data_IF_889748917555
#
_entry.id   IF_889748917555
#
_cell.length_a   1.000
_cell.length_b   1.000
_cell.length_c   1.000
_cell.angle_alpha   90.00
_cell.angle_beta   90.00
_cell.angle_gamma   90.00
#
_symmetry.space_group_name_H-M   'P 1'
#
loop_
_entity.id
_entity.type
_entity.pdbx_description
1 polymer ?
#
# COMPACT_ATOMS: atom_id res chain seq x y z
N UNK A 1 -7.18 -18.25 3.44
CA UNK A 1 -6.86 -17.41 4.34
C UNK A 1 -5.81 -16.08 3.69
N UNK A 2 -6.12 -15.14 3.11
CA UNK A 2 -5.00 -14.20 2.49
C UNK A 2 -3.52 -13.41 3.88
N UNK A 3 -2.67 -14.28 3.58
CA UNK A 3 -1.82 -13.67 4.15
C UNK A 3 -1.45 -12.24 4.20
N UNK A 4 -1.22 -11.47 4.67
CA UNK A 4 -0.76 -10.22 4.76
C UNK A 4 0.54 -10.23 4.88
N UNK A 5 1.17 -10.45 3.36
CA UNK A 5 2.85 -10.40 3.27
C UNK A 5 2.97 -8.61 2.66
N UNK A 6 4.01 -8.65 4.02
CA UNK A 6 5.14 -7.28 3.40
C UNK A 6 5.62 -7.01 2.30
N UNK A 7 5.81 -8.13 1.10
CA UNK A 7 6.05 -8.36 -0.12
C UNK A 7 4.69 -8.22 -0.58
N UNK A 8 4.19 -7.20 -0.92
CA UNK A 8 2.40 -7.50 -1.92
C UNK A 8 2.51 -8.31 -2.49
N UNK A 9 1.60 -9.86 -2.95
CA UNK A 9 1.51 -10.40 -4.13
C UNK A 9 0.14 -9.71 -4.26
N UNK A 10 0.27 -9.30 -5.59
CA UNK A 10 -0.91 -8.53 -5.95
C UNK A 10 -1.49 -9.49 -6.89
N UNK A 11 -2.85 -9.95 -6.01
CA UNK A 11 -4.05 -10.74 -6.51
C UNK A 11 -5.14 -9.46 -7.66
N UNK A 12 -5.06 -10.17 -9.17
CA UNK A 12 -5.65 -9.40 -9.90
C UNK A 12 -6.84 -10.01 -10.17
N UNK A 13 -7.88 -9.83 -9.40
CA UNK A 13 -8.97 -10.59 -9.92
C UNK A 13 -10.11 -10.16 -10.52
N UNK A 14 -10.28 -9.24 -10.84
CA UNK A 14 -10.85 -8.40 -11.77
C UNK A 14 -10.45 -7.80 -13.44
N UNK A 15 -9.68 -7.92 -13.06
CA UNK A 15 -8.83 -7.38 -14.39
C UNK A 15 -7.01 -7.92 -14.05
N UNK A 16 -6.91 -8.66 -15.38
CA UNK A 16 -5.64 -9.29 -15.23
C UNK A 16 -4.42 -8.12 -15.67
N UNK A 17 -3.54 -7.78 -14.49
CA UNK A 17 -2.38 -6.98 -14.38
C UNK A 17 -2.90 -5.62 -13.65
N UNK A 18 -3.84 -5.63 -13.37
CA UNK A 18 -4.09 -4.13 -13.03
C UNK A 18 -5.23 -4.24 -11.44
N UNK A 19 -4.85 -3.71 -9.97
CA UNK A 19 -5.51 -3.89 -9.17
C UNK A 19 -5.72 -2.52 -8.65
N UNK A 20 -7.15 -1.91 -8.07
CA UNK A 20 -7.39 -1.29 -7.83
C UNK A 20 -8.37 -0.88 -6.36
N UNK A 21 -8.01 -0.47 -5.34
CA UNK A 21 -8.47 -0.40 -4.39
C UNK A 21 -8.89 0.83 -3.53
N UNK A 22 -9.43 1.20 -2.10
CA UNK A 22 -9.90 2.36 -1.76
C UNK A 22 -9.51 1.83 -0.35
N UNK A 23 -8.59 2.26 0.63
CA UNK A 23 -8.19 1.62 1.93
C UNK A 23 -7.66 3.07 2.89
N UNK A 24 -8.01 2.86 4.21
CA UNK A 24 -8.42 3.74 5.27
C UNK A 24 -6.84 2.97 5.85
N UNK A 25 -6.02 4.20 6.42
CA UNK A 25 -4.56 3.76 6.74
C UNK A 25 -4.10 4.82 8.17
N UNK A 26 -3.77 3.96 8.95
CA UNK A 26 -3.40 4.33 10.10
C UNK A 26 -1.68 4.23 10.07
N UNK A 27 -1.22 2.96 9.96
CA UNK A 27 0.01 3.45 9.19
C UNK A 27 0.46 1.82 8.72
N UNK A 28 1.14 2.09 7.13
CA UNK A 28 1.34 0.85 6.77
C UNK A 28 2.99 0.65 6.29
N UNK A 29 3.50 -0.51 6.80
CA UNK A 29 4.89 -0.25 6.65
C UNK A 29 5.79 -0.31 5.65
N UNK A 30 6.87 -0.09 5.74
CA UNK A 30 7.57 -0.14 4.54
C UNK A 30 7.66 -1.14 3.74
N UNK A 31 7.26 -1.52 2.94
CA UNK A 31 6.59 -2.48 1.44
C UNK A 31 7.37 -2.35 0.17
N UNK A 32 7.33 -3.15 -0.44
CA UNK A 32 7.82 -3.14 -1.83
C UNK A 32 7.11 -4.45 -2.74
N UNK A 33 6.41 -3.68 -4.46
CA UNK A 33 5.87 -4.36 -4.98
C UNK A 33 6.88 -4.51 -6.20
N UNK A 34 6.40 -5.26 -7.25
CA UNK A 34 7.11 -5.55 -8.68
C UNK A 34 5.78 -4.44 -9.57
N UNK A 35 4.76 -4.00 -9.07
CA UNK A 35 3.73 -2.91 -9.74
C UNK A 35 4.24 -1.69 -9.68
N UNK A 36 3.92 -0.67 -11.15
CA UNK A 36 3.99 0.63 -10.81
C UNK A 36 2.65 1.12 -9.98
N UNK A 37 2.63 1.91 -9.39
CA UNK A 37 1.50 2.53 -8.22
C UNK A 37 1.63 3.78 -8.30
N UNK A 38 -0.10 4.03 -8.28
CA UNK A 38 -0.71 5.57 -8.53
C UNK A 38 -1.44 5.31 -7.27
N UNK A 39 -1.18 6.88 -6.51
CA UNK A 39 -2.35 7.10 -5.26
C UNK A 39 -2.85 8.12 -5.05
N UNK A 40 -3.88 7.90 -4.72
CA UNK A 40 -4.77 9.66 -4.79
C UNK A 40 -5.22 9.35 -3.53
N UNK A 41 -4.82 10.41 -2.90
CA UNK A 41 -5.07 10.45 -1.02
C UNK A 41 -6.60 11.58 -1.44
N UNK A 42 -7.83 10.35 -0.86
CA UNK A 42 -9.45 11.25 -0.55
C UNK A 42 -9.91 12.13 0.30
N UNK A 43 -8.63 11.32 1.58
CA UNK A 43 -8.92 12.45 3.04
C UNK A 43 -8.14 12.30 4.12
N UNK A 44 -7.87 13.31 4.15
CA UNK A 44 -7.29 12.72 6.04
C UNK A 44 -5.32 13.40 5.29
N UNK A 45 -4.21 13.32 6.33
CA UNK A 45 -3.11 13.51 6.01
C UNK A 45 -2.08 12.68 6.63
N UNK A 46 -0.84 12.23 5.58
CA UNK A 46 0.08 11.56 6.02
C UNK A 46 1.42 11.96 5.70
N UNK A 47 2.44 11.51 6.64
CA UNK A 47 4.15 11.32 6.32
C UNK A 47 4.27 10.14 5.36
N UNK A 48 5.06 10.47 4.02
CA UNK A 48 5.36 9.30 3.45
C UNK A 48 6.96 8.99 3.21
N UNK A 49 7.48 8.21 3.25
CA UNK A 49 8.76 7.52 3.50
C UNK A 49 8.81 7.29 2.12
N UNK A 50 9.66 7.45 0.77
CA UNK A 50 10.21 6.92 -0.57
C UNK A 50 12.20 7.52 -0.92
N UNK A 51 12.10 6.49 -1.33
CA UNK A 51 13.50 7.18 -2.06
C UNK A 51 14.94 8.33 -0.98
N UNK A 52 14.70 7.31 0.05
CA UNK A 52 15.71 8.11 1.61
C UNK A 52 14.95 9.84 1.71
N UNK A 53 13.86 10.21 1.79
CA UNK A 53 13.43 11.54 2.35
C UNK A 53 11.55 10.82 2.64
N UNK A 54 11.69 11.91 3.83
CA UNK A 54 10.43 11.40 4.16
C UNK A 54 9.71 13.30 3.59
N UNK A 55 8.25 12.89 3.00
CA UNK A 55 7.26 13.98 2.32
C UNK A 55 5.83 13.78 3.09
N UNK A 56 5.31 15.39 3.39
CA UNK A 56 4.24 15.31 4.29
C UNK A 56 3.26 15.75 2.52
N UNK A 57 2.16 14.71 2.69
CA UNK A 57 1.05 14.76 1.77
C UNK A 57 -0.42 14.67 2.41
N UNK A 58 -1.43 15.09 1.41
CA UNK A 58 -2.81 15.53 1.81
C UNK A 58 -4.03 15.61 1.03
N UNK A 59 -5.14 15.58 1.19
CA UNK A 59 -6.16 15.38 0.54
C UNK A 59 -5.85 15.86 -0.92
N UNK A 60 -6.42 15.45 -2.25
CA UNK A 60 -5.98 15.85 -3.70
C UNK A 60 -4.55 15.45 -3.77
N UNK A 61 -3.81 14.92 -3.10
CA UNK A 61 -2.26 14.94 -3.09
C UNK A 61 -2.51 13.20 -4.69
N UNK A 62 -1.58 13.31 -5.52
CA UNK A 62 -1.10 12.23 -6.53
C UNK A 62 0.34 11.87 -6.11
N UNK A 63 0.29 10.73 -5.50
CA UNK A 63 1.63 10.02 -4.94
C UNK A 63 1.80 8.95 -5.94
N UNK A 64 3.26 8.71 -6.53
CA UNK A 64 3.90 7.75 -7.73
C UNK A 64 5.14 6.74 -7.19
N UNK A 65 4.92 5.70 -7.06
CA UNK A 65 5.71 4.50 -6.40
C UNK A 65 6.22 3.79 -7.88
N UNK A 66 7.31 3.57 -8.47
CA UNK A 66 8.35 2.85 -9.42
C UNK A 66 8.11 1.65 -9.03
N UNK A 67 8.06 0.26 -10.23
CA UNK A 67 8.33 -1.00 -9.78
C UNK A 67 9.51 -0.67 -8.78
N UNK A 68 9.62 -2.19 -8.05
CA UNK A 68 10.34 -2.23 -7.05
C UNK A 68 10.91 -1.01 -5.84
N UNK A 69 10.33 0.43 -5.66
CA UNK A 69 10.46 1.12 -5.15
C UNK A 69 9.77 1.00 -3.70
N UNK A 70 10.74 0.64 -2.57
CA UNK A 70 10.23 0.64 -1.08
C UNK A 70 9.71 2.44 -0.63
N UNK A 71 8.42 2.20 -0.12
CA UNK A 71 7.54 3.07 0.39
C UNK A 71 7.18 2.87 1.87
N UNK A 72 6.72 3.49 2.53
CA UNK A 72 5.96 3.21 3.57
C UNK A 72 5.16 5.12 4.33
N UNK A 73 3.92 4.49 4.46
CA UNK A 73 2.74 5.64 4.46
C UNK A 73 2.28 5.94 6.21
N UNK A 74 2.67 7.00 6.90
CA UNK A 74 2.21 7.11 8.40
C UNK A 74 1.21 8.19 8.13
N UNK A 75 -0.21 7.63 8.50
CA UNK A 75 -1.26 8.63 9.04
C UNK A 75 -0.34 10.03 9.92
N UNK A 76 -0.79 11.13 9.61
CA UNK A 76 -0.86 12.54 10.87
C UNK A 76 -1.64 12.87 11.21
N UNK A 77 -3.57 12.22 10.25
CA UNK A 77 -4.32 12.41 10.90
C UNK A 77 -4.98 10.86 11.92
N UNK A 78 -5.38 11.71 13.10
CA UNK A 78 -6.13 10.44 14.23
C UNK A 78 -7.04 9.24 13.42
N UNK A 79 -8.07 9.97 12.42
CA UNK A 79 -8.64 9.17 11.94
C UNK A 79 -7.95 8.21 10.84
N UNK A 80 -7.27 8.74 10.36
CA UNK A 80 -6.05 7.57 9.49
C UNK A 80 -6.53 8.93 8.05
N UNK A 81 -5.22 7.88 7.08
CA UNK A 81 -5.65 8.86 6.04
C UNK A 81 -6.36 7.95 4.92
N UNK A 82 -7.32 8.36 4.03
CA UNK A 82 -7.67 7.46 2.96
C UNK A 82 -7.40 7.69 1.71
N UNK A 83 -6.19 6.26 0.86
CA UNK A 83 -6.23 6.75 -0.09
C UNK A 83 -6.94 5.66 -0.87
N UNK A 84 -6.76 6.10 -2.66
CA UNK A 84 -7.04 4.90 -3.70
C UNK A 84 -6.27 4.66 -4.24
N UNK A 85 -5.60 3.66 -4.72
CA UNK A 85 -4.44 2.72 -5.20
C UNK A 85 -4.85 2.07 -6.51
N UNK A 86 -4.10 2.43 -7.28
CA UNK A 86 -4.30 1.58 -8.90
C UNK A 86 -2.60 1.44 -8.91
N UNK A 87 -3.12 0.11 -8.65
CA UNK A 87 -1.46 -0.96 -9.28
C UNK A 87 -0.93 -1.87 -10.31
N UNK A 88 -0.07 -1.15 -11.02
CA UNK A 88 -0.43 -1.86 -12.03
C UNK A 88 1.20 -2.32 -12.57
N UNK A 89 1.19 -4.12 -13.22
CA UNK A 89 1.97 -5.00 -13.12
C UNK A 89 2.72 -4.87 -14.00
N UNK A 90 3.93 -5.00 -13.33
CA UNK A 90 5.54 -4.92 -14.02
C UNK A 90 5.11 -5.05 -15.89
N UNK A 91 4.80 -5.97 -16.33
CA UNK A 91 4.73 -6.65 -17.25
C UNK A 91 3.51 -6.39 -18.58
N UNK A 92 2.67 -5.58 -17.97
CA UNK A 92 1.03 -4.52 -18.30
C UNK A 92 1.31 -4.20 -19.62
N UNK A 93 0.78 -4.74 -20.49
CA UNK A 93 1.09 -4.16 -22.36
C UNK A 93 2.84 -4.25 -22.88
N UNK A 94 3.00 -5.21 -21.98
CA UNK A 94 4.48 -6.01 -22.28
C UNK A 94 4.79 -6.10 -24.24
N UNK A 95 3.74 -6.10 -24.87
CA UNK A 95 4.29 -6.57 -26.41
C UNK A 95 4.21 -5.35 -27.21
N UNK A 96 3.39 -4.54 -26.47
CA UNK A 96 3.44 -2.75 -27.42
C UNK A 96 4.42 -1.84 -26.35
N UNK A 97 4.68 -1.94 -25.37
CA UNK A 97 5.49 -0.83 -24.66
C UNK A 97 6.71 -1.15 -23.63
N UNK A 98 8.05 -1.07 -23.61
CA UNK A 98 9.02 -1.27 -22.90
C UNK A 98 8.34 -1.78 -21.88
N UNK A 99 8.76 -2.92 -21.03
CA UNK A 99 8.38 -3.30 -19.59
C UNK A 99 8.22 -1.93 -18.69
N UNK A 100 7.37 -2.19 -17.59
CA UNK A 100 7.13 -1.18 -16.62
C UNK A 100 8.24 -1.43 -15.62
N UNK A 101 8.66 -2.75 -15.37
CA UNK A 101 9.66 -3.03 -14.46
C UNK A 101 11.20 -2.51 -14.51
N UNK A 102 11.21 -1.71 -15.70
CA UNK A 102 12.58 -0.82 -15.71
C UNK A 102 12.19 0.68 -16.13
N UNK A 103 11.01 0.68 -15.40
CA UNK A 103 10.64 2.33 -15.52
C UNK A 103 10.89 2.85 -13.91
N UNK A 104 11.94 4.09 -14.01
CA UNK A 104 11.86 4.91 -13.05
C UNK A 104 11.41 6.16 -13.25
N UNK A 105 10.61 6.59 -12.48
CA UNK A 105 9.76 7.88 -12.40
C UNK A 105 10.67 9.08 -11.59
N UNK A 106 10.51 9.89 -11.99
CA UNK A 106 11.95 11.04 -11.50
C UNK A 106 11.54 11.61 -9.94
N UNK A 107 10.20 11.40 -9.36
CA UNK A 107 9.69 11.14 -8.17
C UNK A 107 8.55 11.26 -7.56
N UNK A 108 8.45 11.20 -6.73
CA UNK A 108 7.03 10.49 -5.67
C UNK A 108 5.79 11.48 -5.51
N UNK A 109 6.13 12.33 -5.78
CA UNK A 109 4.45 13.11 -5.92
C UNK A 109 4.06 14.05 -7.18
N UNK A 110 3.13 13.91 -7.78
CA UNK A 110 2.55 14.78 -9.02
C UNK A 110 3.17 16.12 -9.23
N UNK A 111 2.95 16.64 -7.93
CA UNK A 111 2.78 18.20 -7.36
C UNK A 111 4.00 18.98 -8.05
N UNK A 112 5.04 17.74 -8.18
CA UNK A 112 6.74 18.03 -8.29
C UNK A 112 6.61 18.40 -9.73
N UNK A 113 5.91 18.22 -10.75
CA UNK A 113 5.68 17.71 -12.32
C UNK A 113 5.01 18.65 -13.15
N UNK A 114 3.80 18.89 -11.78
CA UNK A 114 2.56 19.05 -12.93
C UNK A 114 1.88 20.65 -12.56
N UNK A 115 1.31 20.95 -13.38
CA UNK A 115 0.88 22.48 -13.03
C UNK A 115 -0.49 22.09 -12.04
N UNK A 116 -1.63 22.91 -11.43
CA UNK A 116 -2.63 22.62 -11.11
C UNK A 116 -3.56 21.60 -12.37
N UNK A 117 -3.62 22.94 -13.23
CA UNK A 117 -4.49 22.16 -13.78
C UNK A 117 -4.17 20.80 -14.80
N UNK A 118 -2.92 20.31 -14.96
CA UNK A 118 -2.89 19.00 -15.39
C UNK A 118 -3.41 18.53 -13.69
N UNK A 119 -2.77 18.16 -12.63
CA UNK A 119 -2.93 17.70 -11.49
C UNK A 119 -4.42 17.12 -11.29
N UNK A 120 -5.69 18.76 -11.88
CA UNK A 120 -6.83 18.25 -12.40
C UNK A 120 -7.31 16.98 -12.98
N UNK A 121 -6.64 16.88 -14.58
CA UNK A 121 -7.29 16.34 -15.25
C UNK A 121 -6.16 14.63 -15.07
N UNK A 122 -5.35 14.51 -14.14
CA UNK A 122 -5.07 13.40 -14.14
C UNK A 122 -5.84 12.80 -12.87
N UNK A 123 -6.20 13.52 -11.95
CA UNK A 123 -6.84 13.15 -10.72
C UNK A 123 -8.41 12.73 -11.46
N UNK A 124 -8.86 13.44 -12.22
CA UNK A 124 -10.14 12.91 -12.96
C UNK A 124 -10.16 11.58 -14.20
N UNK A 125 -9.10 11.84 -14.45
CA UNK A 125 -8.59 10.39 -15.21
C UNK A 125 -8.82 9.13 -14.32
N UNK A 126 -8.20 9.34 -12.96
CA UNK A 126 -8.09 8.54 -12.16
C UNK A 126 -9.41 7.86 -11.23
N UNK A 127 -10.18 8.93 -11.09
CA UNK A 127 -11.57 8.87 -10.54
C UNK A 127 -12.04 7.92 -11.70
N UNK A 128 -12.28 8.62 -12.79
CA UNK A 128 -12.83 7.76 -14.16
C UNK A 128 -12.38 6.40 -13.95
N UNK A 129 -11.16 6.10 -14.01
CA UNK A 129 -10.90 4.88 -13.96
C UNK A 129 -11.19 3.80 -12.97
N UNK A 130 -11.39 4.21 -12.08
CA UNK A 130 -11.61 3.53 -10.41
C UNK A 130 -12.94 3.21 -10.47
N UNK A 131 -13.77 4.49 -10.93
CA UNK A 131 -15.27 4.06 -10.92
C UNK A 131 -15.65 3.14 -12.05
N UNK A 132 -14.97 2.90 -12.93
CA UNK A 132 -15.38 1.84 -13.78
C UNK A 132 -14.74 0.74 -13.65
N UNK A 133 -13.76 0.58 -13.21
CA UNK A 133 -13.29 -0.68 -12.58
C UNK A 133 -14.43 -1.47 -11.47
N UNK A 134 -14.83 -0.55 -10.64
CA UNK A 134 -15.62 -0.90 -9.54
C UNK A 134 -17.11 -1.29 -9.95
N UNK A 135 -17.71 -0.57 -10.80
CA UNK A 135 -19.11 -0.47 -11.41
C UNK A 135 -19.25 -2.22 -11.78
N UNK A 136 -20.63 -2.63 -11.37
CA UNK A 136 -20.44 -3.91 -12.05
C UNK A 136 -21.02 -4.42 -12.95
N UNK A 137 -21.42 -3.55 -13.60
CA UNK A 137 -22.19 -3.82 -15.28
C UNK A 137 -21.03 -3.45 -16.00
N UNK A 138 -20.10 -3.13 -16.18
CA UNK A 138 -19.38 -2.86 -17.02
C UNK A 138 -18.77 -4.32 -17.10
N UNK A 139 -19.97 -4.44 -18.64
CA UNK A 139 -19.26 -5.78 -19.50
C UNK A 139 -18.45 -5.17 -20.13
N UNK A 140 -17.86 -4.19 -20.43
CA UNK A 140 -16.15 -3.69 -20.62
C UNK A 140 -15.38 -3.69 -20.34
N UNK A 141 -14.84 -4.60 -20.10
CA UNK A 141 -13.33 -4.79 -19.84
C UNK A 141 -12.81 -4.10 -20.58
N UNK A 142 -12.85 -4.12 -21.43
CA UNK A 142 -12.12 -3.16 -22.44
C UNK A 142 -12.10 -1.44 -22.08
N UNK A 143 -12.78 -1.10 -21.85
CA UNK A 143 -13.15 0.06 -21.37
C UNK A 143 -12.33 0.49 -20.31
N UNK A 144 -12.67 -0.74 -18.87
CA UNK A 144 -11.40 -0.36 -18.05
C UNK A 144 -9.48 -0.32 -18.87
N UNK A 145 -9.48 -0.97 -19.18
CA UNK A 145 -8.46 -1.13 -20.25
C UNK A 145 -8.14 -0.11 -20.82
N UNK A 146 -8.99 0.48 -21.39
CA UNK A 146 -8.72 2.08 -22.16
C UNK A 146 -8.19 3.10 -21.46
N UNK A 147 -8.97 2.98 -20.55
CA UNK A 147 -9.09 4.19 -19.09
C UNK A 147 -7.67 3.76 -18.88
N UNK A 148 -7.10 2.92 -18.30
CA UNK A 148 -5.55 2.39 -17.54
C UNK A 148 -4.30 2.90 -18.91
N UNK A 149 -4.52 2.25 -20.03
CA UNK A 149 -4.03 3.24 -20.78
C UNK A 149 -4.19 4.69 -20.90
N UNK A 150 -5.01 5.21 -21.27
CA UNK A 150 -5.03 6.53 -21.37
C UNK A 150 -4.23 7.13 -19.84
N UNK A 151 -4.61 6.33 -18.46
CA UNK A 151 -3.89 7.24 -17.68
C UNK A 151 -2.37 6.88 -17.37
N UNK A 152 -1.63 5.92 -18.19
CA UNK A 152 -0.50 5.51 -18.54
C UNK A 152 0.29 6.72 -19.30
N UNK A 153 -0.74 6.72 -20.39
CA UNK A 153 -0.27 7.63 -21.45
C UNK A 153 -0.01 9.21 -21.18
N UNK A 154 -1.62 9.53 -20.36
CA UNK A 154 -0.96 11.03 -19.73
C UNK A 154 0.03 10.86 -18.52
N UNK A 155 0.06 10.21 -17.45
CA UNK A 155 1.05 10.26 -16.63
C UNK A 155 2.76 10.32 -17.26
N UNK A 156 2.95 8.94 -18.36
CA UNK A 156 3.99 9.48 -18.97
C UNK A 156 4.54 10.46 -19.69
N UNK A 157 3.46 11.46 -20.05
CA UNK A 157 3.66 12.47 -20.87
C UNK A 157 3.91 14.13 -19.85
N UNK A 158 3.49 13.67 -18.66
CA UNK A 158 3.65 15.07 -17.88
C UNK A 158 4.72 14.46 -16.86
N UNK A 159 5.12 13.58 -15.91
CA UNK A 159 5.90 12.94 -15.25
C UNK A 159 7.06 12.30 -16.06
N UNK A 160 8.71 13.14 -15.55
CA UNK A 160 9.84 12.57 -16.12
C UNK A 160 9.87 11.43 -15.59
N UNK A 161 10.81 10.53 -16.63
CA UNK A 161 10.73 9.13 -16.07
C UNK A 161 11.76 8.59 -17.39
N UNK A 162 12.65 7.22 -16.97
CA UNK A 162 13.76 6.59 -17.57
C UNK A 162 14.02 5.36 -17.29
N UNK A 163 14.21 4.75 -18.52
CA UNK A 163 14.72 3.51 -18.86
C UNK A 163 15.84 3.01 -17.51
N UNK A 164 15.54 1.79 -16.57
CA UNK A 164 16.90 0.90 -16.21
C UNK A 164 17.35 0.78 -17.21
N UNK A 165 19.41 0.76 -17.76
CA UNK A 165 19.84 -0.16 -18.83
C UNK A 165 19.97 -1.79 -18.12
N UNK A 166 19.94 -2.98 -18.72
CA UNK A 166 19.78 -4.07 -18.70
C UNK A 166 20.74 -4.12 -17.24
N UNK A 167 22.26 -3.61 -17.34
CA UNK A 167 22.96 -4.17 -16.18
C UNK A 167 22.51 -3.51 -14.74
N UNK A 168 21.94 -2.01 -14.77
CA UNK A 168 21.22 -1.45 -13.72
C UNK A 168 19.75 -1.99 -13.43
N UNK A 169 19.02 -2.81 -14.27
CA UNK A 169 18.00 -3.21 -13.87
C UNK A 169 18.59 -4.76 -13.38
N UNK A 170 19.41 -5.45 -13.57
CA UNK A 170 19.97 -6.83 -13.11
C UNK A 170 20.37 -6.76 -11.68
N UNK A 171 21.28 -5.51 -11.69
CA UNK A 171 21.86 -5.14 -9.83
C UNK A 171 20.44 -5.14 -9.29
N UNK A 172 19.18 -4.12 -9.93
CA UNK A 172 18.07 -4.00 -8.86
C UNK A 172 17.09 -5.07 -8.96
N UNK A 173 17.23 -6.28 -9.60
CA UNK A 173 16.38 -7.19 -9.43
C UNK A 173 17.33 -8.28 -8.83
N UNK A 174 18.46 -8.03 -8.16
CA UNK A 174 18.78 -8.81 -7.72
C UNK A 174 18.64 -8.43 -6.02
N UNK A 175 18.53 -7.04 -5.60
CA UNK A 175 18.61 -6.38 -4.54
C UNK A 175 17.19 -6.65 -4.23
N UNK A 176 16.28 -6.59 -5.10
CA UNK A 176 14.58 -6.73 -5.09
C UNK A 176 14.22 -8.53 -4.59
N UNK A 177 14.84 -9.58 -5.56
CA UNK A 177 15.10 -11.11 -4.56
C UNK A 177 15.44 -11.11 -3.52
N UNK A 178 16.42 -10.07 -3.09
CA UNK A 178 17.02 -10.71 -1.35
C UNK A 178 16.06 -9.59 -0.30
N UNK A 179 15.32 -8.43 -0.84
CA UNK A 179 14.56 -7.91 0.53
C UNK A 179 13.59 -8.87 0.11
N UNK A 180 13.12 -9.18 -0.54
CA UNK A 180 11.67 -10.44 -0.62
C UNK A 180 11.82 -11.67 0.44
N UNK A 181 13.02 -12.33 -0.08
CA UNK A 181 13.45 -13.01 0.66
C UNK A 181 13.39 -12.94 2.06
N UNK A 182 14.06 -11.72 2.62
CA UNK A 182 14.11 -11.38 4.05
C UNK A 182 12.83 -11.05 4.79
N UNK A 183 12.35 -10.42 3.65
CA UNK A 183 10.79 -9.79 4.07
C UNK A 183 10.14 -11.02 5.08
N UNK A 184 9.75 -11.82 3.42
CA UNK A 184 9.00 -13.21 3.59
C UNK A 184 9.60 -14.05 4.70
N UNK A 185 10.92 -14.40 5.08
CA UNK A 185 11.14 -14.99 6.29
C UNK A 185 10.90 -14.72 7.14
N UNK A 186 11.23 -12.92 7.90
CA UNK A 186 10.70 -12.32 9.32
C UNK A 186 9.14 -12.31 8.78
N UNK A 187 8.29 -11.90 7.92
CA UNK A 187 6.87 -12.31 8.51
C UNK A 187 6.54 -13.98 9.05
N UNK A 188 6.61 -14.50 8.12
CA UNK A 188 6.79 -15.91 8.33
C UNK A 188 7.08 -16.39 10.09
N UNK A 189 8.45 -16.03 10.43
CA UNK A 189 8.69 -16.15 11.79
C UNK A 189 9.06 -15.44 12.79
N UNK A 190 8.07 -14.49 12.43
CA UNK A 190 8.00 -13.11 13.40
C UNK A 190 7.29 -13.13 14.59
N UNK A 191 6.39 -14.47 14.86
CA UNK A 191 6.05 -15.08 15.97
C UNK A 191 7.09 -15.74 17.07
N UNK A 192 8.03 -16.13 16.20
CA UNK A 192 9.29 -16.63 17.09
C UNK A 192 10.91 -16.07 17.60
N UNK A 193 11.53 -16.79 18.33
CA UNK A 193 12.59 -15.91 18.43
C UNK A 193 13.57 -15.86 16.89
N UNK A 194 13.53 -14.77 16.77
CA UNK A 194 14.18 -14.79 15.21
C UNK A 194 15.98 -13.45 15.78
N UNK A 195 16.62 -14.32 15.64
CA UNK A 195 17.58 -12.83 15.50
C UNK A 195 18.53 -12.43 13.55
N UNK A 196 18.85 -11.35 14.06
CA UNK A 196 19.88 -10.41 12.87
C UNK A 196 20.88 -11.62 12.15
N UNK A 197 21.86 -12.40 13.40
CA UNK A 197 22.83 -13.84 12.92
C UNK A 197 21.81 -14.67 12.02
N UNK A 198 20.70 -15.52 12.42
CA UNK A 198 20.19 -16.42 11.70
C UNK A 198 19.47 -15.59 10.69
N UNK A 199 19.29 -14.77 10.29
CA UNK A 199 18.63 -14.02 9.12
C UNK A 199 20.26 -14.13 8.16
N UNK A 200 20.91 -13.61 8.63
CA UNK A 200 22.13 -13.20 8.13
C UNK A 200 22.90 -14.56 7.39
N UNK A 201 22.96 -15.59 8.32
CA UNK A 201 23.86 -16.99 8.10
C UNK A 201 22.85 -17.19 6.85
N UNK A 202 21.29 -17.40 7.25
CA UNK A 202 20.30 -17.83 5.71
C UNK A 202 20.58 -17.28 4.04
N UNK A 203 20.62 -15.69 4.69
CA UNK A 203 21.04 -15.10 3.16
C UNK A 203 22.84 -15.40 2.75
N UNK A 204 23.75 -16.08 3.61
CA UNK A 204 25.12 -16.24 3.53
C UNK A 204 25.54 -15.29 3.09
N UNK A 205 25.32 -13.97 4.14
CA UNK A 205 25.84 -12.62 4.57
C UNK A 205 26.13 -12.66 5.55
N UNK A 206 26.82 -11.43 6.14
CA UNK A 206 27.71 -10.99 7.45
C UNK A 206 26.46 -9.77 8.33
N UNK A 207 26.01 -9.98 9.66
CA UNK A 207 25.37 -9.60 10.13
C UNK A 207 25.42 -8.09 10.05
N UNK A 208 26.93 -7.45 10.19
CA UNK A 208 26.88 -5.80 9.46
C UNK A 208 26.52 -5.65 8.34
N UNK A 209 26.58 -6.31 6.94
CA UNK A 209 25.89 -6.57 5.61
C UNK A 209 24.64 -6.50 5.74
N UNK A 210 24.20 -6.80 6.42
CA UNK A 210 22.62 -7.18 6.35
C UNK A 210 22.11 -5.93 7.10
N UNK A 211 22.54 -5.65 8.35
CA UNK A 211 21.67 -4.75 9.05
C UNK A 211 21.65 -3.15 8.48
N UNK A 212 23.06 -2.68 7.44
CA UNK A 212 22.90 -1.88 6.91
C UNK A 212 21.91 -2.14 5.46
N UNK A 213 22.00 -3.57 5.03
CA UNK A 213 20.70 -3.60 3.89
C UNK A 213 19.50 -3.15 4.43
N UNK A 214 19.03 -3.91 5.10
CA UNK A 214 17.95 -3.66 6.15
C UNK A 214 17.75 -2.03 6.35
N UNK A 215 18.13 -1.51 6.78
CA UNK A 215 18.35 0.11 6.91
C UNK A 215 18.47 0.69 5.81
N UNK A 216 18.91 0.49 4.63
CA UNK A 216 19.18 1.35 4.03
C UNK A 216 17.70 0.83 2.71
N UNK A 217 17.57 0.19 2.77
CA UNK A 217 16.20 -0.31 2.35
C UNK A 217 14.37 -0.53 2.55
N UNK A 218 14.55 -0.94 3.71
CA UNK A 218 12.95 -0.52 5.02
C UNK A 218 13.43 0.50 5.90
N UNK A 219 14.14 1.72 5.49
CA UNK A 219 14.37 2.42 6.34
C UNK A 219 14.04 2.65 8.27
N UNK A 220 14.65 1.53 8.42
CA UNK A 220 14.72 0.98 9.89
C UNK A 220 15.39 -0.08 9.96
N UNK A 221 15.51 -0.41 11.77
CA UNK A 221 16.55 -1.67 11.86
C UNK A 221 15.59 -2.95 12.11
N UNK A 222 16.00 -4.32 11.94
CA UNK A 222 15.93 -5.42 12.07
C UNK A 222 14.67 -5.22 13.24
N UNK A 223 15.49 -5.01 14.42
CA UNK A 223 14.23 -5.30 15.67
C UNK A 223 13.41 -4.13 15.43
N UNK A 224 13.48 -2.91 14.53
CA UNK A 224 12.04 -2.31 14.70
C UNK A 224 11.09 -2.74 13.45
N UNK A 225 11.41 -3.26 12.80
CA UNK A 225 10.84 -4.24 11.24
C UNK A 225 9.94 -5.60 11.95
N UNK A 226 10.73 -5.95 12.84
CA UNK A 226 10.46 -7.27 13.57
C UNK A 226 8.88 -7.21 14.53
N UNK A 227 9.36 -5.83 14.62
CA UNK A 227 8.30 -5.48 16.22
C UNK A 227 7.10 -4.89 15.33
N UNK A 228 6.89 -4.52 13.71
CA UNK A 228 6.21 -3.61 13.29
C UNK A 228 4.89 -4.96 12.68
N UNK A 229 5.93 -6.14 12.57
CA UNK A 229 5.19 -7.47 11.81
C UNK A 229 4.28 -8.36 12.56
N UNK A 230 4.89 -8.06 14.42
CA UNK A 230 4.25 -8.41 15.26
C UNK A 230 3.20 -7.62 15.90
N UNK A 231 3.24 -6.68 15.96
CA UNK A 231 2.24 -5.16 15.92
C UNK A 231 1.00 -5.76 15.28
N UNK A 232 1.27 -5.92 14.18
CA UNK A 232 -0.11 -6.29 12.74
C UNK A 232 -0.69 -7.40 13.31
N UNK A 233 -0.07 -8.81 13.46
CA UNK A 233 -0.15 -9.28 14.22
C UNK A 233 -1.59 -9.69 15.19
N UNK A 234 -0.74 -8.85 16.15
CA UNK A 234 -1.11 -8.26 17.66
C UNK A 234 -2.46 -7.77 17.13
N UNK A 235 -2.47 -6.70 16.19
CA UNK A 235 -3.66 -5.91 16.04
C UNK A 235 -4.60 -6.34 15.24
N UNK A 236 -4.79 -7.17 14.19
CA UNK A 236 -5.17 -8.57 13.31
C UNK A 236 -5.82 -9.08 14.36
N UNK A 237 -5.55 -9.97 15.53
CA UNK A 237 -5.91 -10.58 16.83
C UNK A 237 -6.76 -10.42 17.36
N UNK A 238 -6.72 -8.84 17.74
CA UNK A 238 -7.25 -7.93 18.53
C UNK A 238 -8.41 -7.90 18.11
N UNK A 239 -8.71 -7.15 16.60
CA UNK A 239 -9.86 -6.94 16.06
C UNK A 239 -10.48 -8.39 15.53
N UNK A 240 -10.15 -9.51 15.37
CA UNK A 240 -10.87 -10.42 14.88
C UNK A 240 -11.18 -11.64 15.72
N UNK A 241 -10.90 -11.68 17.05
CA UNK A 241 -11.02 -12.68 18.51
C UNK A 241 -10.97 -11.97 19.50
N UNK A 242 -11.34 -12.77 20.48
CA UNK A 242 -11.77 -12.46 22.08
C UNK A 242 -10.76 -12.91 22.95
N UNK A 243 -9.42 -13.09 22.34
CA UNK A 243 -8.26 -13.80 23.10
C UNK A 243 -8.10 -12.58 23.76
N UNK A 244 -7.54 -13.09 25.00
CA UNK A 244 -7.10 -12.18 26.20
C UNK A 244 -5.69 -11.37 25.48
N UNK A 245 -5.83 -10.48 26.19
CA UNK A 245 -4.07 -9.12 25.42
C UNK A 245 -2.74 -10.38 26.11
N UNK A 246 -2.82 -10.79 27.10
CA UNK A 246 -1.66 -11.62 27.54
C UNK A 246 -1.67 -12.57 26.06
N UNK A 247 -2.69 -13.30 25.74
CA UNK A 247 -2.72 -14.84 25.01
C UNK A 247 -1.98 -14.15 23.50
N UNK A 248 -2.97 -12.74 23.21
CA UNK A 248 -2.31 -11.69 22.09
C UNK A 248 -0.90 -11.16 22.16
N UNK A 249 -0.49 -10.79 23.09
CA UNK A 249 0.91 -10.50 23.25
C UNK A 249 2.10 -11.80 22.81
N UNK A 250 1.54 -13.22 23.30
CA UNK A 250 2.56 -13.81 23.06
C UNK A 250 2.09 -14.48 21.49
N UNK A 251 0.84 -15.02 21.54
CA UNK A 251 0.97 -15.41 19.98
C UNK A 251 1.35 -14.65 18.85
N UNK A 252 1.12 -13.44 19.03
CA UNK A 252 2.24 -12.66 17.89
C UNK A 252 3.54 -12.16 18.25
N UNK A 253 4.32 -12.93 18.88
CA UNK A 253 5.41 -12.94 19.08
C UNK A 253 6.33 -11.71 20.02
N UNK A 254 5.50 -11.14 21.28
CA UNK A 254 6.21 -10.15 21.81
C UNK A 254 6.36 -10.88 23.12
N UNK A 255 7.72 -10.60 24.01
CA UNK A 255 8.18 -11.24 25.36
C UNK A 255 7.70 -10.27 26.07
N UNK A 256 7.18 -9.11 25.96
CA UNK A 256 6.67 -8.11 26.94
C UNK A 256 5.09 -7.71 26.44
N UNK A 257 3.99 -7.89 27.33
CA UNK A 257 2.86 -7.33 26.57
C UNK A 257 3.13 -5.72 26.95
N UNK A 258 3.68 -5.25 27.60
CA UNK A 258 4.11 -3.80 27.85
C UNK A 258 4.31 -3.09 26.29
N UNK A 259 5.82 -3.88 25.82
CA UNK A 259 5.59 -3.16 23.97
C UNK A 259 4.65 -3.39 23.23
N UNK A 260 3.65 -4.39 23.24
CA UNK A 260 2.41 -4.25 22.37
C UNK A 260 1.34 -3.03 23.22
N UNK A 261 1.26 -3.00 24.04
CA UNK A 261 0.56 -1.70 24.63
C UNK A 261 1.02 -0.39 24.49
N UNK A 262 2.18 -0.13 24.39
CA UNK A 262 2.61 1.19 24.44
C UNK A 262 2.96 1.32 22.90
N UNK A 263 2.98 0.38 21.76
CA UNK A 263 2.91 0.48 20.08
C UNK A 263 1.52 1.30 19.81
N UNK A 264 0.98 0.41 20.56
CA UNK A 264 -0.90 0.81 20.35
C UNK A 264 -1.14 2.61 21.23
N UNK A 265 -0.52 2.36 22.16
CA UNK A 265 -0.82 4.07 22.51
C UNK A 265 -0.56 4.76 21.67
N UNK A 266 1.34 4.74 21.16
CA UNK A 266 2.00 5.31 20.05
C UNK A 266 1.31 5.55 18.77
N UNK A 267 0.46 4.43 18.35
CA UNK A 267 0.17 4.67 16.57
C UNK A 267 -1.51 4.95 16.68
N UNK A 268 -2.23 4.63 17.90
CA UNK A 268 -3.90 4.86 17.98
C UNK A 268 -3.73 5.90 18.97
N UNK A 269 -3.61 6.04 20.12
CA UNK A 269 -3.64 7.45 20.91
C UNK A 269 -4.37 6.42 21.67
N UNK A 270 -4.72 5.16 22.17
CA UNK A 270 -5.42 4.38 22.76
C UNK A 270 -4.76 3.04 22.99
N UNK A 271 -5.80 2.11 23.99
CA UNK A 271 -4.97 0.84 24.58
C UNK A 271 -5.87 -0.19 23.75
N UNK A 272 -5.06 -1.05 23.87
CA UNK A 272 -5.58 -2.32 23.05
C UNK A 272 -6.89 -3.01 23.44
N UNK A 273 -7.27 -2.67 24.54
CA UNK A 273 -9.02 -2.84 24.96
C UNK A 273 -9.70 -2.22 24.39
N UNK A 274 -9.40 -0.49 24.31
CA UNK A 274 -9.59 0.34 23.80
C UNK A 274 -10.17 0.23 22.57
N UNK A 275 -8.99 0.10 21.38
CA UNK A 275 -9.22 -0.29 19.88
C UNK A 275 -9.95 -1.47 19.54
N UNK A 276 -10.09 -2.70 20.45
CA UNK A 276 -10.54 -3.58 20.55
C UNK A 276 -12.40 -3.20 20.34
N UNK A 277 -12.58 -2.19 21.07
CA UNK A 277 -14.38 -1.79 21.34
C UNK A 277 -14.26 -0.83 20.16
N UNK A 278 -13.69 -0.08 19.78
CA UNK A 278 -13.92 0.91 18.64
C UNK A 278 -14.37 -0.10 17.46
N UNK A 279 -13.21 -1.21 16.96
CA UNK A 279 -12.98 -2.19 16.13
C UNK A 279 -14.31 -2.67 16.38
N UNK A 280 -15.14 -3.17 17.01
CA UNK A 280 -16.49 -4.20 17.06
C UNK A 280 -17.73 -2.77 16.92
N UNK A 281 -17.37 -1.60 17.34
CA UNK A 281 -18.51 -0.60 16.90
C UNK A 281 -18.44 -0.12 15.65
N UNK A 282 -17.23 -0.26 14.95
CA UNK A 282 -16.91 0.06 13.52
C UNK A 282 -17.46 -1.10 12.53
N UNK A 283 -17.52 -2.21 12.98
CA UNK A 283 -18.07 -3.33 12.15
C UNK A 283 -19.32 -3.51 11.74
N UNK A 284 -19.97 -3.16 10.65
CA UNK A 284 -21.38 -2.98 9.90
C UNK A 284 -22.07 -4.49 10.66
N UNK A 285 -23.11 -4.11 11.31
CA UNK A 285 -23.85 -6.04 12.00
C UNK A 285 -24.11 -7.14 10.86
N UNK A 286 -23.53 -6.86 9.45
CA UNK A 286 -23.65 -8.00 8.70
C UNK A 286 -22.45 -8.20 8.27
N UNK A 287 -21.44 -9.40 8.81
CA UNK A 287 -20.45 -9.92 8.40
C UNK A 287 -20.56 -11.25 8.88
N UNK A 288 -21.68 -11.87 8.56
CA UNK A 288 -21.85 -13.33 8.44
C UNK A 288 -22.26 -13.59 7.16
N UNK A 289 -21.29 -14.35 6.46
CA UNK A 289 -21.45 -15.41 5.13
C UNK A 289 -20.86 -13.90 3.72
N UNK A 290 -19.36 -14.78 3.52
CA UNK A 290 -18.63 -14.33 2.25
C UNK A 290 -19.08 -15.45 1.33
N UNK A 291 -19.98 -15.01 0.08
CA UNK A 291 -19.26 -13.93 -1.32
C UNK A 291 -19.85 -13.00 -1.48
N UNK A 292 -20.23 -12.02 -0.69
CA UNK A 292 -20.46 -11.31 -1.37
C UNK A 292 -19.81 -9.93 -0.91
N UNK A 293 -18.14 -10.06 -0.19
CA UNK A 293 -17.56 -9.28 0.77
C UNK A 293 -16.93 -7.98 -0.80
N UNK A 294 -16.80 -8.82 -1.85
CA UNK A 294 -15.59 -8.05 -3.02
C UNK A 294 -17.03 -7.02 -3.37
N UNK A 295 -18.59 -7.87 -3.31
CA UNK A 295 -19.39 -6.29 -4.25
C UNK A 295 -19.18 -5.15 -3.21
N UNK A 296 -19.23 -6.02 -1.48
CA UNK A 296 -19.67 -4.38 -0.53
C UNK A 296 -18.38 -3.17 -0.38
N UNK A 297 -17.31 -4.51 -0.68
CA UNK A 297 -15.93 -3.22 -0.76
C UNK A 297 -15.88 -2.33 -2.07
N UNK A 298 -16.91 -3.27 -3.22
CA UNK A 298 -16.89 -1.92 -4.58
C UNK A 298 -17.55 -1.25 -4.10
N UNK A 299 -19.03 -1.31 -3.32
CA UNK A 299 -19.64 -0.27 -3.11
C UNK A 299 -19.35 0.85 -2.06
N UNK A 300 -18.53 0.52 -1.56
CA UNK A 300 -18.00 1.00 -0.43
C UNK A 300 -16.34 2.31 -0.88
N UNK A 301 -16.15 1.40 -2.27
CA UNK A 301 -15.02 2.30 -2.74
C UNK A 301 -15.62 3.24 -3.84
N UNK A 302 -17.03 2.88 -4.60
CA UNK A 302 -17.39 4.03 -5.31
C UNK A 302 -18.13 5.23 -4.56
N UNK A 303 -18.06 4.93 -3.43
CA UNK A 303 -19.29 5.85 -2.32
C UNK A 303 -18.10 6.82 -2.20
N UNK A 304 -17.00 6.48 -1.80
CA UNK A 304 -15.59 7.48 -1.83
C UNK A 304 -15.02 8.13 -2.75
N UNK A 305 -14.84 7.22 -3.91
CA UNK A 305 -14.70 8.31 -4.98
C UNK A 305 -15.66 9.08 -5.24
N UNK A 306 -17.12 8.60 -5.00
CA UNK A 306 -18.17 9.68 -5.82
C UNK A 306 -18.05 11.03 -4.43
N UNK A 307 -18.00 10.70 -3.13
CA UNK A 307 -17.77 11.94 -2.33
C UNK A 307 -16.50 12.85 -2.07
N UNK A 308 -15.19 12.36 -2.94
CA UNK A 308 -14.71 13.19 -3.27
C UNK A 308 -14.44 13.49 -4.51
N UNK A 309 -15.08 13.62 -5.45
CA UNK A 309 -15.47 14.24 -6.84
C UNK A 309 -16.37 15.20 -7.04
N UNK A 310 -17.68 14.80 -6.15
CA UNK A 310 -18.53 16.01 -5.78
C UNK A 310 -17.90 16.84 -5.30
N UNK A 311 -17.26 16.92 -4.26
CA UNK A 311 -15.81 18.02 -3.35
C UNK A 311 -14.90 18.64 -4.44
N UNK A 312 -14.67 18.15 -5.47
CA UNK A 312 -12.93 18.35 -5.82
C UNK A 312 -13.95 18.70 -7.43
N UNK A 313 -14.92 18.38 -8.32
CA UNK A 313 -15.47 18.51 -9.03
C UNK A 313 -16.84 18.38 -9.37
N UNK A 314 -17.67 19.10 -8.46
CA UNK A 314 -18.85 19.17 -8.84
C UNK A 314 -19.86 19.71 -10.77
N UNK A 315 -18.95 19.69 -11.17
CA UNK A 315 -19.53 20.07 -12.60
C UNK A 315 -19.18 18.89 -13.48
N UNK A 316 -18.45 17.84 -12.94
CA UNK A 316 -17.79 17.02 -13.54
C UNK A 316 -18.61 15.80 -13.55
N UNK A 317 -19.34 15.81 -12.75
CA UNK A 317 -20.58 14.41 -12.66
C UNK A 317 -22.12 15.33 -12.54
N UNK A 318 -22.10 14.90 -13.89
CA UNK A 318 -23.66 15.41 -14.73
C UNK A 318 -24.95 14.38 -13.75
N UNK A 319 -25.18 14.47 -12.74
CA UNK A 319 -26.22 13.86 -11.79
C UNK A 319 -27.41 14.96 -12.79
N UNK A 320 -28.14 14.75 -13.98
CA UNK A 320 -29.13 14.69 -14.31
C UNK A 320 -29.78 14.68 -13.10
N UNK A 321 -30.62 15.85 -12.78
CA UNK A 321 -31.68 15.62 -11.87
C UNK A 321 -33.30 15.20 -12.50
#
# INVERSE_FOLDING_TARGET
>A
MPQMDEFEVLSFSRLNHVTMSVTQIGYRNPHIHQALEICLVLAGEADVWARDRVFHTGEGAILLFSPGEPHEISSTDPQGVRIAYIQIASHFCRDYIRPLRNLELAGNSAAEFLTAGQQAALTQQILRTMHDYFTPDSADRLQVLCDVCTLLQQLLSLVPYHYLNETAYQAHGKKMARIQRITEYMDTHCTERLTLEELAEQENITTTYLSHFIRDNLNMTFQQYLNNLRFEKARKLIETTDMCLSDVSLASGFSDPKYMKRMFAERFGCTPGAHRQNAIQSLPLHAQNVPSQQAADAEACLQHIAAFAALHFPDAMGVES
#
